data_IF_599233709880
#
_entry.id   IF_599233709880
#
_cell.length_a   1.000
_cell.length_b   1.000
_cell.length_c   1.000
_cell.angle_alpha   90.00
_cell.angle_beta   90.00
_cell.angle_gamma   90.00
#
_symmetry.space_group_name_H-M   'P 1'
#
loop_
_entity.id
_entity.type
_entity.pdbx_description
1 polymer ?
#
# COMPACT_ATOMS: atom_id res chain seq x y z
N UNK A 1 8.77 5.01 -14.07
CA UNK A 1 8.51 4.10 -12.97
C UNK A 1 7.68 4.64 -11.95
N UNK A 2 6.56 3.72 -11.64
CA UNK A 2 5.33 4.23 -10.34
C UNK A 2 6.07 3.44 -9.29
N UNK A 3 6.40 4.47 -8.00
CA UNK A 3 6.65 4.22 -6.98
C UNK A 3 5.23 3.77 -6.18
N UNK A 4 5.43 2.26 -5.78
CA UNK A 4 4.61 1.83 -5.07
C UNK A 4 4.97 1.74 -3.64
N UNK A 5 4.01 2.46 -2.38
CA UNK A 5 4.40 2.18 -1.23
C UNK A 5 3.54 0.91 -0.32
N UNK A 6 4.49 0.43 0.68
CA UNK A 6 3.83 -0.44 1.44
C UNK A 6 4.02 0.12 2.76
N UNK A 7 2.76 -0.56 3.79
CA UNK A 7 2.74 0.41 5.45
C UNK A 7 1.84 -1.13 5.71
N UNK A 8 2.56 -1.49 7.02
CA UNK A 8 2.52 -2.36 7.92
C UNK A 8 0.89 -1.43 8.82
N UNK A 9 -0.01 -2.85 8.88
CA UNK A 9 -0.98 -2.24 9.94
C UNK A 9 -1.01 -3.61 10.80
N UNK A 10 -0.82 -4.69 11.02
CA UNK A 10 -0.87 -5.33 11.81
C UNK A 10 -0.71 -6.82 11.49
N UNK A 11 -0.45 -7.63 12.03
CA UNK A 11 0.12 -9.16 11.96
C UNK A 11 1.05 -9.04 10.89
N UNK A 12 0.02 -9.76 9.22
CA UNK A 12 0.62 -10.35 7.97
C UNK A 12 -0.11 -9.17 7.14
N UNK A 13 -0.81 -8.77 7.56
CA UNK A 13 -1.85 -7.42 6.91
C UNK A 13 -0.75 -5.91 6.41
N UNK A 14 -0.37 -5.56 5.03
CA UNK A 14 -0.17 -4.73 4.77
C UNK A 14 -1.01 -3.82 3.75
N UNK A 15 -0.99 -2.82 3.72
CA UNK A 15 -1.52 -2.10 2.47
C UNK A 15 -0.80 -1.40 1.84
N UNK A 16 -0.65 -1.72 0.75
CA UNK A 16 0.24 -0.95 -0.65
C UNK A 16 -0.83 -0.21 -1.42
N UNK A 17 -0.37 1.05 -2.18
CA UNK A 17 -0.73 1.60 -2.72
C UNK A 17 0.40 2.90 -3.58
N UNK A 18 0.45 3.52 -4.41
CA UNK A 18 0.62 4.20 -5.29
C UNK A 18 0.80 5.88 -4.56
N UNK A 19 1.62 6.72 -4.79
CA UNK A 19 1.70 8.00 -3.93
C UNK A 19 2.17 9.09 -5.06
N UNK A 20 0.76 10.19 -5.07
CA UNK A 20 1.54 10.92 -6.13
C UNK A 20 0.40 12.62 -5.63
N UNK A 21 1.18 13.70 -5.83
CA UNK A 21 0.59 14.71 -5.70
C UNK A 21 -0.40 14.19 -4.06
N UNK A 22 0.31 14.19 -3.36
CA UNK A 22 -0.61 14.49 -1.73
C UNK A 22 -1.50 13.10 -1.73
N UNK A 23 -2.02 12.39 -2.67
CA UNK A 23 -2.87 11.29 -3.03
C UNK A 23 -2.61 10.20 -3.10
N UNK A 24 -3.25 9.22 -2.71
CA UNK A 24 -3.37 7.63 -2.58
C UNK A 24 -3.99 7.37 -3.96
N UNK A 25 -3.81 6.14 -4.69
CA UNK A 25 -3.96 5.79 -6.04
C UNK A 25 -3.69 3.92 -5.63
N UNK A 26 -4.66 3.16 -6.27
CA UNK A 26 -4.29 1.85 -6.44
C UNK A 26 -3.96 0.83 -5.31
N UNK A 27 -5.13 1.22 -4.32
CA UNK A 27 -4.75 1.04 -2.71
C UNK A 27 -5.62 -0.22 -2.65
N UNK A 28 -4.59 -1.29 -1.90
CA UNK A 28 -4.77 -2.86 -2.17
C UNK A 28 -4.64 -2.94 -0.57
N UNK A 29 -5.25 -3.66 -0.04
CA UNK A 29 -5.11 -4.57 1.21
C UNK A 29 -4.81 -6.35 0.97
N UNK A 30 -4.10 -6.43 1.46
CA UNK A 30 -2.90 -7.65 0.85
C UNK A 30 -3.29 -8.50 2.62
N UNK A 31 -2.96 -9.53 2.98
CA UNK A 31 -3.10 -10.43 3.95
C UNK A 31 -2.18 -11.58 2.96
N UNK A 32 -0.58 -11.16 3.99
CA UNK A 32 0.06 -12.60 3.74
C UNK A 32 -0.57 -13.66 4.65
N UNK A 33 -1.42 -14.96 4.44
CA UNK A 33 -1.46 -15.99 5.25
C UNK A 33 -0.69 -17.11 4.43
#
# INVERSE_FOLDING_TARGET
MKETWSIKVSGNWRITFEFEDGNAYEVNLEDYH
#
